data_IF_028830745875
#
_entry.id   IF_028830745875
#
_cell.length_a   1.000
_cell.length_b   1.000
_cell.length_c   1.000
_cell.angle_alpha   90.00
_cell.angle_beta   90.00
_cell.angle_gamma   90.00
#
_symmetry.space_group_name_H-M   'P 1'
#
loop_
_entity.id
_entity.type
_entity.pdbx_description
1 polymer ?
#
# COMPACT_ATOMS: atom_id res chain seq x y z
N UNK A 1 3.83 -6.81 5.11
CA UNK A 1 3.01 -5.69 5.95
C UNK A 1 2.77 -4.43 5.59
N UNK A 2 2.26 -3.31 6.32
CA UNK A 2 1.40 -1.92 5.55
C UNK A 2 2.22 -0.79 5.30
N UNK A 3 2.66 -0.20 4.72
CA UNK A 3 3.29 1.19 4.93
C UNK A 3 2.37 2.38 5.17
N UNK A 4 2.49 2.94 6.13
CA UNK A 4 1.45 3.84 6.34
C UNK A 4 1.96 5.46 6.38
N UNK A 5 1.04 6.52 6.40
CA UNK A 5 1.63 7.42 6.59
C UNK A 5 1.65 8.04 8.03
N UNK A 6 2.75 8.69 8.49
CA UNK A 6 3.27 8.82 9.89
C UNK A 6 1.88 9.41 11.37
N UNK A 7 1.23 10.66 10.02
CA UNK A 7 0.44 11.67 10.59
C UNK A 7 -0.96 11.46 10.93
N UNK A 8 -1.14 10.18 9.74
CA UNK A 8 -2.66 10.37 9.69
C UNK A 8 -3.17 8.65 9.16
N UNK A 9 -1.75 8.03 9.61
CA UNK A 9 -2.72 6.66 9.72
C UNK A 9 -3.63 6.37 8.36
N UNK A 10 -2.95 6.31 7.19
CA UNK A 10 -3.52 6.28 5.68
C UNK A 10 -2.34 5.21 5.59
N UNK A 11 -2.80 3.89 4.84
CA UNK A 11 -2.24 3.06 3.93
C UNK A 11 -1.44 3.40 2.65
N UNK A 12 -0.77 2.44 2.05
CA UNK A 12 -0.46 2.84 0.55
C UNK A 12 -1.26 1.59 0.33
N UNK A 13 -1.61 2.28 -0.97
CA UNK A 13 -3.06 1.30 -1.39
C UNK A 13 -2.48 0.90 -3.23
N UNK A 14 -2.66 -0.18 -3.50
CA UNK A 14 -3.15 -0.13 -5.04
C UNK A 14 -4.51 0.07 -5.69
N UNK A 15 -4.19 0.97 -6.66
CA UNK A 15 -6.17 1.88 -6.80
C UNK A 15 -6.49 0.54 -7.11
N UNK A 16 -7.88 0.27 -6.98
CA UNK A 16 -8.71 -0.62 -7.49
C UNK A 16 -8.64 -2.00 -7.45
N UNK A 17 -7.33 -2.54 -6.04
CA UNK A 17 -7.22 -3.88 -5.94
C UNK A 17 -6.30 -4.15 -7.54
N UNK A 18 -6.02 -3.37 -8.38
CA UNK A 18 -5.31 -3.45 -9.33
C UNK A 18 -3.28 -4.00 -9.58
N UNK A 19 -3.24 -5.01 -9.86
CA UNK A 19 -2.27 -5.98 -9.98
C UNK A 19 -1.07 -5.74 -10.84
N UNK A 20 -1.70 -5.42 -12.04
CA UNK A 20 -0.92 -4.62 -13.30
C UNK A 20 -0.08 -3.95 -13.42
N UNK A 21 1.80 -3.96 -13.96
CA UNK A 21 2.40 -2.68 -14.09
C UNK A 21 1.78 -1.40 -14.60
N UNK A 22 2.15 -0.08 -13.82
CA UNK A 22 1.66 1.09 -14.32
C UNK A 22 0.03 1.28 -12.85
N UNK A 23 -0.19 0.14 -12.25
CA UNK A 23 -1.42 0.29 -11.50
C UNK A 23 -1.20 1.74 -10.31
N UNK A 24 -1.92 2.31 -10.19
CA UNK A 24 -1.25 3.79 -10.08
C UNK A 24 -1.82 3.32 -8.31
N UNK A 25 -0.87 3.43 -7.35
CA UNK A 25 -1.15 4.10 -5.73
C UNK A 25 -1.54 5.43 -5.46
N UNK A 26 -1.97 5.31 -4.30
CA UNK A 26 -3.07 6.58 -3.10
C UNK A 26 -2.64 6.19 -1.72
N UNK A 27 -3.16 6.81 -1.35
CA UNK A 27 -3.13 6.98 0.57
C UNK A 27 -4.68 6.65 0.22
N UNK A 28 -4.81 5.65 1.12
CA UNK A 28 -6.59 5.22 1.39
C UNK A 28 -6.93 4.66 2.57
N UNK A 29 -7.82 4.36 3.47
CA UNK A 29 -8.08 4.10 4.32
C UNK A 29 -7.56 2.64 5.07
N UNK A 30 -6.57 2.34 5.98
CA UNK A 30 -5.96 0.87 6.31
C UNK A 30 -7.38 0.26 6.66
N UNK A 31 -7.44 -0.86 5.69
CA UNK A 31 -8.87 -1.66 5.48
C UNK A 31 -8.33 -3.20 5.53
N UNK A 32 -7.17 -3.43 5.88
CA UNK A 32 -6.18 -4.98 5.57
C UNK A 32 -6.53 -5.64 4.49
N UNK A 33 -6.78 -5.00 2.95
CA UNK A 33 -7.52 -5.73 1.84
C UNK A 33 -5.44 -5.74 1.57
N UNK A 34 -5.38 -7.44 0.25
CA UNK A 34 -3.98 -7.23 -0.12
C UNK A 34 -3.65 -6.36 -0.83
N UNK A 35 -4.33 -5.51 -1.41
CA UNK A 35 -3.71 -4.15 -2.23
C UNK A 35 -3.32 -3.13 -1.25
N UNK A 36 -2.90 -3.39 0.18
CA UNK A 36 -2.11 -2.28 0.84
C UNK A 36 -0.73 -3.47 1.85
N UNK A 37 -0.86 -4.58 1.44
CA UNK A 37 0.28 -5.55 2.03
C UNK A 37 1.82 -5.35 1.30
N UNK A 38 2.50 -4.66 1.42
CA UNK A 38 4.09 -4.19 0.64
C UNK A 38 4.93 -5.32 1.58
N UNK A 39 5.55 -5.83 0.78
CA UNK A 39 6.79 -6.33 1.31
C UNK A 39 7.92 -5.14 0.85
N UNK A 40 8.47 -4.62 2.49
CA UNK A 40 9.94 -3.68 2.10
C UNK A 40 11.30 -5.18 1.93
N UNK A 41 11.66 -5.15 0.88
CA UNK A 41 13.20 -6.08 0.75
C UNK A 41 13.82 -5.06 1.40
N UNK A 42 14.88 -5.86 2.64
CA UNK A 42 15.93 -5.36 3.05
C UNK A 42 16.89 -5.50 2.14
N UNK A 43 17.31 -4.40 1.36
CA UNK A 43 17.95 -4.57 0.55
C UNK A 43 19.72 -3.95 1.55
N UNK A 44 20.62 -5.34 1.46
CA UNK A 44 21.84 -5.24 1.97
C UNK A 44 22.39 -3.91 1.23
#
# INVERSE_FOLDING_TARGET
>A
GTIMDHQIRWCLDASSNGTANGTLLQLWDCNRQENQKWIRPMLR
#
